data_IF_295538834322
#
_entry.id   IF_295538834322
#
_cell.length_a   1.000
_cell.length_b   1.000
_cell.length_c   1.000
_cell.angle_alpha   90.00
_cell.angle_beta   90.00
_cell.angle_gamma   90.00
#
_symmetry.space_group_name_H-M   'P 1'
#
loop_
_entity.id
_entity.type
_entity.pdbx_description
1 polymer ?
#
# COMPACT_ATOMS: atom_id res chain seq x y z
N UNK A 1 27.72 6.62 6.18
CA UNK A 1 26.73 5.20 6.20
C UNK A 1 25.46 5.59 6.99
N UNK A 2 24.40 6.13 6.48
CA UNK A 2 23.01 6.62 7.24
C UNK A 2 21.95 6.65 6.20
N UNK A 3 21.49 5.25 5.77
CA UNK A 3 20.00 5.24 4.47
C UNK A 3 19.61 4.55 5.42
N UNK A 4 20.31 3.15 5.90
CA UNK A 4 19.12 2.21 6.44
C UNK A 4 17.99 2.04 7.54
N UNK A 5 18.38 3.07 8.90
CA UNK A 5 17.51 2.92 9.55
C UNK A 5 15.90 3.68 9.60
N UNK A 6 16.17 4.45 8.68
CA UNK A 6 14.69 5.11 8.27
C UNK A 6 13.96 4.56 7.12
N UNK A 7 14.12 3.42 6.61
CA UNK A 7 13.29 2.93 5.32
C UNK A 7 12.14 1.80 6.57
N UNK A 8 12.87 1.19 8.14
CA UNK A 8 12.38 0.44 8.32
C UNK A 8 11.15 0.94 9.24
N UNK A 9 11.11 2.05 9.32
CA UNK A 9 9.92 2.28 10.19
C UNK A 9 8.90 2.86 9.38
N UNK A 10 9.02 3.72 8.30
CA UNK A 10 7.81 3.74 7.43
C UNK A 10 7.40 2.41 6.81
N UNK A 11 8.27 1.35 6.82
CA UNK A 11 7.98 -0.20 6.70
C UNK A 11 7.08 -0.85 7.20
N UNK A 12 7.57 -0.72 9.01
CA UNK A 12 7.12 -0.98 10.31
C UNK A 12 5.60 -0.11 10.25
N UNK A 13 5.26 1.20 10.06
CA UNK A 13 4.21 1.99 10.05
C UNK A 13 2.85 1.58 8.81
N UNK A 14 3.30 1.24 7.33
CA UNK A 14 2.57 0.90 6.77
C UNK A 14 2.14 -0.89 6.98
N UNK A 15 3.01 -1.44 7.69
CA UNK A 15 2.58 -2.92 8.12
C UNK A 15 1.55 -3.26 9.17
N UNK A 16 1.52 -2.25 9.75
CA UNK A 16 0.32 -1.76 11.34
C UNK A 16 -0.34 -1.25 10.18
N UNK A 17 -0.86 -0.21 9.88
CA UNK A 17 -1.76 -0.08 8.70
C UNK A 17 -2.03 -1.23 7.82
N UNK A 18 -1.76 -1.60 7.56
CA UNK A 18 -2.22 -2.89 6.63
C UNK A 18 -2.88 -3.69 7.98
N UNK A 19 -2.37 -4.35 9.05
CA UNK A 19 -3.12 -5.19 9.84
C UNK A 19 -4.12 -4.50 10.25
N UNK A 20 -4.05 -3.16 10.56
CA UNK A 20 -5.78 -2.74 11.06
C UNK A 20 -6.67 -2.62 9.71
N UNK A 21 -6.42 -2.87 8.77
CA UNK A 21 -7.37 -2.82 7.85
C UNK A 21 -7.79 -4.20 7.75
N UNK A 22 -6.76 -5.17 7.96
CA UNK A 22 -7.10 -6.60 7.82
C UNK A 22 -8.15 -7.02 8.69
N UNK A 23 -7.99 -6.96 9.80
CA UNK A 23 -8.94 -6.61 11.18
C UNK A 23 -10.43 -5.91 11.03
N UNK A 24 -10.61 -5.61 9.98
CA UNK A 24 -11.85 -5.04 9.51
C UNK A 24 -12.76 -6.31 8.72
N UNK A 25 -13.92 -6.48 8.97
CA UNK A 25 -14.34 -7.22 8.60
C UNK A 25 -15.54 -7.32 7.07
N UNK A 26 -15.20 -5.86 6.55
CA UNK A 26 -15.71 -5.25 5.68
C UNK A 26 -14.86 -5.53 4.49
N UNK A 27 -13.85 -5.61 4.55
CA UNK A 27 -12.87 -6.14 3.43
C UNK A 27 -12.90 -7.38 2.61
N UNK A 28 -13.19 -7.62 1.05
CA UNK A 28 -13.29 -8.77 0.35
C UNK A 28 -12.15 -9.42 0.19
N UNK A 29 -12.23 -11.03 0.17
CA UNK A 29 -11.34 -11.66 -0.24
C UNK A 29 -10.45 -11.19 -0.62
N UNK A 30 -10.61 -11.14 -2.26
CA UNK A 30 -9.64 -10.33 -2.87
C UNK A 30 -8.91 -9.04 -2.30
N UNK A 31 -8.95 -7.86 -1.74
CA UNK A 31 -8.41 -7.08 -1.09
C UNK A 31 -7.45 -7.96 -0.21
N UNK A 32 -8.22 -8.50 0.95
CA UNK A 32 -7.24 -9.48 1.75
C UNK A 32 -6.04 -9.75 1.33
N UNK A 33 -6.58 -10.87 0.28
CA UNK A 33 -4.64 -11.19 -0.45
C UNK A 33 -3.86 -10.38 -0.94
N UNK A 34 -4.55 -9.20 -1.54
CA UNK A 34 -3.97 -8.19 -1.64
C UNK A 34 -2.71 -8.00 -0.68
N UNK A 35 -3.49 -7.09 0.62
CA UNK A 35 -2.76 -6.93 1.06
C UNK A 35 -1.66 -7.79 2.17
N UNK A 36 -2.27 -9.07 2.49
CA UNK A 36 -1.14 -9.91 2.84
C UNK A 36 0.02 -9.94 2.05
N UNK A 37 -0.52 -9.98 0.35
CA UNK A 37 0.71 -10.40 -0.35
C UNK A 37 1.70 -9.13 -0.35
N UNK A 38 1.69 -7.86 0.18
CA UNK A 38 1.86 -6.82 0.14
C UNK A 38 2.88 -6.53 1.74
N UNK A 39 2.34 -6.92 2.59
CA UNK A 39 2.73 -7.45 3.71
C UNK A 39 4.25 -8.76 3.73
N UNK A 40 3.67 -9.12 3.11
CA UNK A 40 4.99 -10.60 3.25
C UNK A 40 6.28 -10.28 2.40
N UNK A 41 5.63 -8.92 1.36
CA UNK A 41 6.92 -8.76 0.43
C UNK A 41 7.46 -7.65 0.79
N UNK A 42 6.82 -6.87 1.74
CA UNK A 42 7.67 -5.61 2.89
C UNK A 42 8.31 -6.40 4.00
N UNK A 43 8.08 -7.39 4.71
CA UNK A 43 8.75 -8.43 5.32
C UNK A 43 9.87 -9.09 4.59
N UNK A 44 9.67 -9.35 3.51
CA UNK A 44 10.91 -10.43 2.71
C UNK A 44 12.03 -8.82 2.34
N UNK A 45 11.61 -7.46 2.93
CA UNK A 45 12.92 -6.18 2.49
C UNK A 45 12.84 -6.10 1.13
N UNK A 46 11.57 -6.37 -0.03
CA UNK A 46 11.55 -6.06 -1.63
C UNK A 46 11.16 -4.30 -1.03
N UNK A 47 11.77 -4.18 -2.44
CA UNK A 47 11.58 -2.34 -2.20
C UNK A 47 10.31 -1.52 -2.53
N UNK A 48 9.98 -1.05 -1.10
CA UNK A 48 8.62 -0.92 -0.87
C UNK A 48 7.96 -0.33 -1.74
N UNK A 49 8.31 0.71 -2.87
CA UNK A 49 7.63 1.76 -4.00
C UNK A 49 6.77 0.38 -5.35
N UNK A 50 7.79 -0.53 -5.48
CA UNK A 50 7.96 -1.88 -5.97
C UNK A 50 6.51 -2.62 -5.98
N UNK A 51 6.54 -2.99 -4.45
CA UNK A 51 5.34 -3.51 -3.39
C UNK A 51 3.81 -2.65 -3.86
N UNK A 52 4.19 -1.24 -3.30
CA UNK A 52 2.78 -0.69 -3.26
C UNK A 52 2.46 -0.21 -5.13
N UNK A 53 3.44 -0.66 -6.00
CA UNK A 53 2.99 0.31 -7.10
C UNK A 53 2.56 -1.19 -7.68
N UNK A 54 2.57 -2.56 -7.48
CA UNK A 54 2.15 -4.08 -7.58
C UNK A 54 0.50 -4.10 -7.17
N UNK A 55 0.43 -3.50 -5.88
CA UNK A 55 -0.60 -3.23 -5.09
C UNK A 55 -1.57 -2.59 -6.00
N UNK A 56 -0.96 -0.87 -6.17
CA UNK A 56 -1.77 -0.21 -7.19
C UNK A 56 -3.02 -1.05 -8.54
N UNK A 57 -1.69 -1.65 -9.11
CA UNK A 57 -2.15 -2.22 -10.23
C UNK A 57 -2.84 -3.27 -9.55
N UNK A 58 -2.94 -4.06 -9.26
CA UNK A 58 -3.99 -5.37 -8.76
C UNK A 58 -5.57 -4.77 -8.05
N UNK A 59 -5.58 -3.96 -7.06
CA UNK A 59 -6.43 -2.95 -6.78
C UNK A 59 -7.31 -1.92 -7.44
N UNK A 60 -6.40 -1.51 -8.78
CA UNK A 60 -6.96 -0.17 -9.28
C UNK A 60 -8.38 -0.59 -10.42
N UNK A 61 -8.18 -2.22 -10.68
CA UNK A 61 -9.73 -2.06 -11.50
C UNK A 61 -11.12 -1.86 -10.43
N UNK A 62 -10.57 -2.73 -9.16
CA UNK A 62 -11.91 -2.41 -8.29
C UNK A 62 -11.96 -1.12 -7.47
N UNK A 63 -10.94 -0.17 -7.98
CA UNK A 63 -10.86 1.50 -7.33
C UNK A 63 -11.71 1.74 -8.86
N UNK A 64 -11.53 1.48 -9.87
CA UNK A 64 -12.65 2.18 -11.11
C UNK A 64 -13.72 1.78 -10.93
N UNK A 65 -13.98 0.72 -10.29
CA UNK A 65 -15.30 0.15 -10.31
C UNK A 65 -15.78 0.59 -9.11
N UNK A 66 -15.37 1.44 -8.10
CA UNK A 66 -15.87 1.99 -7.22
C UNK A 66 -16.28 0.96 -5.99
N UNK A 67 -15.47 -0.73 -6.58
CA UNK A 67 -15.77 -1.79 -5.43
C UNK A 67 -15.27 -1.59 -4.44
N UNK A 68 -13.76 -1.13 -4.02
CA UNK A 68 -13.01 -1.44 -2.86
C UNK A 68 -13.66 -0.85 -1.54
N UNK A 69 -13.49 -1.54 -0.98
CA UNK A 69 -14.05 -1.56 0.87
C UNK A 69 -13.62 0.29 1.00
N UNK A 70 -14.11 0.79 2.24
CA UNK A 70 -13.82 2.17 2.07
C UNK A 70 -12.54 2.34 3.18
N UNK A 71 -11.75 1.25 3.93
CA UNK A 71 -10.53 1.36 4.38
C UNK A 71 -9.36 0.97 3.37
N UNK A 72 -9.64 0.11 2.36
CA UNK A 72 -8.83 -0.08 1.32
C UNK A 72 -8.45 1.23 0.01
N UNK A 73 -9.62 1.56 0.44
CA UNK A 73 -9.93 3.26 -0.62
C UNK A 73 -9.02 4.39 -0.15
N UNK A 74 -9.04 4.27 1.11
CA UNK A 74 -8.10 5.48 1.92
C UNK A 74 -6.77 4.97 1.86
N UNK A 75 -6.14 4.02 2.09
CA UNK A 75 -4.95 3.32 1.92
C UNK A 75 -4.72 3.40 0.72
N UNK A 76 -5.57 3.21 -0.08
CA UNK A 76 -4.95 3.57 -1.53
C UNK A 76 -4.47 4.85 -2.25
N UNK A 77 -6.10 5.75 -1.95
CA UNK A 77 -5.31 7.20 -2.16
C UNK A 77 -4.46 7.47 -0.95
N UNK A 78 -4.01 7.16 -0.03
CA UNK A 78 -2.95 7.41 0.62
C UNK A 78 -1.50 7.65 0.61
N UNK A 79 -1.16 5.79 -0.62
CA UNK A 79 -0.45 5.21 -0.98
C UNK A 79 -0.04 6.70 -2.26
N UNK A 80 -1.22 6.75 -3.60
CA UNK A 80 -1.21 7.46 -4.61
C UNK A 80 -0.98 9.01 -4.53
N UNK A 81 -2.08 9.57 -2.63
CA UNK A 81 -1.06 10.88 -2.24
C UNK A 81 0.10 11.34 -1.76
N UNK A 82 1.28 10.49 -2.38
CA UNK A 82 2.49 10.22 -1.26
C UNK A 82 2.78 10.59 -0.17
N UNK A 83 2.39 9.60 0.56
CA UNK A 83 2.57 9.50 2.07
C UNK A 83 3.46 9.00 2.47
N UNK A 84 3.94 7.92 1.61
CA UNK A 84 5.35 7.17 1.62
C UNK A 84 6.53 7.34 0.18
N UNK A 85 6.05 8.73 -0.23
CA UNK A 85 7.21 9.25 -1.08
C UNK A 85 8.19 9.65 -0.79
N UNK A 86 9.33 9.23 -0.24
CA UNK A 86 10.80 9.78 -0.39
C UNK A 86 11.28 10.12 -1.70
N UNK A 87 10.68 10.15 -3.19
CA UNK A 87 11.51 10.08 -4.23
C UNK A 87 10.90 10.04 -5.23
N UNK A 88 10.50 11.49 -6.11
CA UNK A 88 11.14 11.79 -7.33
C UNK A 88 10.17 11.26 -8.64
N UNK A 89 8.67 10.59 -8.10
CA UNK A 89 7.60 10.36 -8.40
C UNK A 89 6.72 11.96 -8.57
N UNK A 90 6.92 12.64 -10.28
CA UNK A 90 6.74 13.53 -10.58
C UNK A 90 5.13 13.31 -11.46
N UNK A 91 5.17 11.87 -11.83
CA UNK A 91 4.68 11.45 -13.20
C UNK A 91 3.27 10.87 -13.39
N UNK A 92 2.60 10.90 -12.08
CA UNK A 92 1.52 9.90 -12.27
C UNK A 92 0.11 11.42 -11.18
N UNK A 93 0.47 12.24 -11.24
CA UNK A 93 -1.20 12.93 -10.72
C UNK A 93 -2.06 12.53 -11.61
N UNK A 94 -2.80 11.46 -11.36
CA UNK A 94 -4.09 11.64 -11.79
C UNK A 94 -5.03 12.62 -11.71
N UNK A 95 -4.75 13.73 -13.18
CA UNK A 95 -6.03 14.75 -13.27
C UNK A 95 -7.12 14.10 -14.05
#
# INVERSE_FOLDING_TARGET
MFGRKKQTKIEDQLIAEINEILEDETIKNVEQAALIRVKTRLEKGEYMQRVLNDFLAEVRPLALKSQLSPNVGKFYSDIINSAYSQSGWSGLRFM
#
